data_IF_276824277809
#
_entry.id   IF_276824277809
#
_cell.length_a   1.000
_cell.length_b   1.000
_cell.length_c   1.000
_cell.angle_alpha   90.00
_cell.angle_beta   90.00
_cell.angle_gamma   90.00
#
_symmetry.space_group_name_H-M   'P 1'
#
loop_
_entity.id
_entity.type
_entity.pdbx_description
1 polymer ?
#
# COMPACT_ATOMS: atom_id res chain seq x y z
N UNK A 1 -17.84 -12.11 25.82
CA UNK A 1 -16.61 -11.28 26.02
C UNK A 1 -16.19 -10.24 26.68
N UNK A 2 -16.22 -10.75 28.32
CA UNK A 2 -16.10 -9.19 29.09
C UNK A 2 -14.82 -8.94 29.91
N UNK A 3 -13.82 -9.08 29.53
CA UNK A 3 -12.75 -8.75 29.80
C UNK A 3 -11.42 -8.22 28.66
N UNK A 4 -10.54 -7.15 27.94
CA UNK A 4 -9.56 -7.24 27.40
C UNK A 4 -8.40 -8.05 27.72
N UNK A 5 -8.24 -8.38 28.95
CA UNK A 5 -7.48 -9.28 28.88
C UNK A 5 -7.64 -11.18 28.36
N UNK A 6 -9.16 -11.24 27.75
CA UNK A 6 -9.15 -12.64 27.09
C UNK A 6 -8.53 -12.14 25.50
N UNK A 7 -8.82 -11.03 24.76
CA UNK A 7 -7.65 -10.58 23.84
C UNK A 7 -6.45 -10.08 23.55
N UNK A 8 -5.81 -10.02 25.03
CA UNK A 8 -4.47 -9.74 25.08
C UNK A 8 -4.15 -11.12 24.96
N UNK A 9 -4.43 -12.05 25.94
CA UNK A 9 -4.04 -13.44 25.82
C UNK A 9 -4.23 -13.74 24.84
N UNK A 10 -5.35 -14.12 23.88
CA UNK A 10 -5.81 -14.62 22.65
C UNK A 10 -4.38 -14.04 21.70
N UNK A 11 -4.57 -12.70 21.31
CA UNK A 11 -3.74 -11.83 20.51
C UNK A 11 -1.89 -12.13 20.76
N UNK A 12 -1.58 -12.09 21.84
CA UNK A 12 -0.32 -12.79 22.40
C UNK A 12 0.12 -14.70 22.01
N UNK A 13 -0.64 -14.99 22.02
CA UNK A 13 -0.66 -16.71 21.31
C UNK A 13 -0.50 -16.68 20.12
N UNK A 14 -1.68 -16.15 19.36
CA UNK A 14 -1.30 -15.79 17.98
C UNK A 14 -0.49 -15.60 17.08
N UNK A 15 0.50 -14.06 17.88
CA UNK A 15 2.01 -13.51 17.68
C UNK A 15 3.11 -14.54 18.00
N UNK A 16 2.95 -14.92 19.34
CA UNK A 16 4.32 -15.90 19.50
C UNK A 16 4.14 -17.25 18.88
N UNK A 17 2.77 -17.69 18.14
CA UNK A 17 2.74 -19.14 17.76
C UNK A 17 3.13 -20.29 18.49
N UNK A 18 3.08 -19.98 20.13
CA UNK A 18 2.97 -20.84 21.63
C UNK A 18 2.40 -20.49 22.66
N UNK A 19 1.70 -20.94 23.24
CA UNK A 19 0.98 -20.89 24.80
C UNK A 19 2.26 -21.08 25.55
N UNK A 20 2.78 -21.28 25.49
CA UNK A 20 4.12 -21.36 26.43
C UNK A 20 4.60 -20.06 26.63
N UNK A 21 5.10 -19.35 25.46
CA UNK A 21 6.07 -18.59 25.09
C UNK A 21 5.11 -17.14 25.45
N UNK A 22 4.08 -16.83 25.19
CA UNK A 22 3.10 -16.70 25.46
C UNK A 22 2.82 -15.99 26.78
N UNK A 23 2.57 -17.28 27.14
CA UNK A 23 2.32 -17.24 29.10
C UNK A 23 3.52 -16.49 29.90
N UNK A 24 4.49 -17.08 29.53
CA UNK A 24 5.73 -16.08 30.27
C UNK A 24 5.77 -14.79 29.67
N UNK A 25 5.67 -14.43 28.61
CA UNK A 25 5.72 -12.80 28.61
C UNK A 25 4.55 -12.21 28.70
N UNK A 26 3.37 -12.61 29.26
CA UNK A 26 2.39 -12.47 30.38
C UNK A 26 1.99 -12.45 31.77
N UNK A 27 3.26 -13.07 32.28
CA UNK A 27 3.57 -13.33 33.87
C UNK A 27 2.24 -14.06 33.91
N UNK A 28 2.39 -15.03 33.44
CA UNK A 28 0.61 -16.01 33.59
C UNK A 28 1.05 -17.48 33.34
N UNK A 29 0.39 -18.59 33.87
CA UNK A 29 0.56 -19.80 33.53
C UNK A 29 -0.24 -20.33 32.24
N UNK A 30 1.31 -21.54 31.93
CA UNK A 30 0.33 -21.74 30.65
C UNK A 30 -0.82 -22.08 30.66
N UNK A 31 -1.59 -23.18 31.40
CA UNK A 31 -2.92 -23.25 31.85
C UNK A 31 -3.90 -22.54 31.44
N UNK A 32 -3.80 -21.02 32.18
CA UNK A 32 -4.72 -20.45 31.82
C UNK A 32 -5.22 -19.89 30.85
N UNK A 33 -3.57 -19.25 30.10
CA UNK A 33 -3.45 -19.06 28.46
C UNK A 33 -4.25 -20.18 27.20
N UNK A 34 -4.46 -21.66 28.10
CA UNK A 34 -4.87 -22.59 26.86
C UNK A 34 -6.32 -22.51 27.44
N UNK A 35 -6.94 -22.41 28.58
CA UNK A 35 -8.09 -22.02 29.71
C UNK A 35 -9.08 -21.04 28.72
N UNK A 36 -8.55 -19.82 28.91
CA UNK A 36 -8.80 -18.28 28.23
C UNK A 36 -8.95 -18.58 27.10
N UNK A 37 -8.09 -19.12 26.20
CA UNK A 37 -8.39 -19.26 24.41
C UNK A 37 -9.30 -20.11 24.29
N UNK A 38 -10.06 -21.38 24.84
CA UNK A 38 -10.61 -22.17 24.82
C UNK A 38 -12.11 -21.86 24.75
N UNK A 39 -12.07 -21.04 25.91
CA UNK A 39 -13.65 -20.28 26.12
C UNK A 39 -13.51 -19.13 25.52
N UNK A 40 -13.02 -18.68 24.61
CA UNK A 40 -12.99 -17.58 23.76
C UNK A 40 -13.70 -18.39 22.46
N UNK A 41 -13.15 -19.51 22.10
CA UNK A 41 -13.36 -20.40 20.89
C UNK A 41 -14.82 -20.71 21.10
N UNK A 42 -15.36 -21.27 22.30
CA UNK A 42 -16.56 -21.82 22.78
C UNK A 42 -17.58 -20.51 22.62
N UNK A 43 -17.52 -19.43 23.23
CA UNK A 43 -17.98 -18.23 22.96
C UNK A 43 -18.07 -17.55 22.08
N UNK A 44 -17.24 -17.85 20.82
CA UNK A 44 -17.53 -17.79 19.71
C UNK A 44 -18.32 -18.40 18.62
N UNK A 45 -18.07 -19.51 19.28
CA UNK A 45 -18.72 -20.68 18.08
C UNK A 45 -17.67 -21.02 17.41
N UNK A 46 -16.79 -20.61 17.48
CA UNK A 46 -15.87 -20.85 15.82
C UNK A 46 -14.22 -21.14 16.41
N UNK A 47 -13.38 -22.11 15.96
CA UNK A 47 -12.02 -22.25 15.96
C UNK A 47 -11.73 -21.10 15.18
N UNK A 48 -10.58 -20.27 16.34
CA UNK A 48 -9.41 -19.68 16.13
C UNK A 48 -7.95 -19.90 16.21
N UNK A 49 -7.82 -21.34 16.52
CA UNK A 49 -6.32 -21.79 16.78
C UNK A 49 -6.45 -23.09 15.82
N UNK A 50 -5.62 -23.49 15.05
CA UNK A 50 -5.30 -24.61 15.07
C UNK A 50 -3.96 -24.80 15.36
N UNK A 51 -4.12 -26.18 16.65
CA UNK A 51 -3.08 -26.65 17.61
C UNK A 51 -2.70 -27.81 17.24
N UNK A 52 -1.34 -28.06 16.91
CA UNK A 52 -0.83 -29.12 16.88
C UNK A 52 0.03 -29.78 18.25
N UNK A 53 0.64 -30.56 18.36
CA UNK A 53 1.88 -31.22 19.46
C UNK A 53 3.07 -30.10 19.39
N UNK A 54 3.20 -29.44 18.38
CA UNK A 54 4.64 -28.49 18.07
C UNK A 54 4.19 -27.25 17.35
N UNK A 55 2.70 -27.03 16.80
CA UNK A 55 2.61 -25.74 16.30
C UNK A 55 1.01 -24.70 16.33
N UNK A 56 1.21 -23.72 16.90
CA UNK A 56 0.09 -22.79 16.74
C UNK A 56 -0.38 -22.44 15.50
N UNK A 57 -1.39 -22.39 15.01
CA UNK A 57 -1.58 -21.41 13.43
C UNK A 57 -2.82 -20.58 13.46
N UNK A 58 -2.98 -19.95 13.46
CA UNK A 58 -4.35 -18.88 13.00
C UNK A 58 -5.38 -20.09 12.11
N UNK A 59 -6.20 -19.86 12.34
CA UNK A 59 -7.47 -20.60 11.02
C UNK A 59 -7.67 -19.13 10.10
N UNK A 60 -8.57 -19.07 9.23
CA UNK A 60 -9.26 -18.58 8.62
C UNK A 60 -9.97 -17.11 10.14
N UNK A 61 -11.02 -18.06 10.20
CA UNK A 61 -11.91 -17.07 11.18
C UNK A 61 -10.77 -16.42 12.18
N UNK A 62 -9.81 -17.25 13.09
CA UNK A 62 -8.83 -16.30 13.71
C UNK A 62 -7.92 -15.47 13.23
N UNK A 63 -7.32 -15.39 12.28
CA UNK A 63 -6.86 -14.23 11.50
C UNK A 63 -7.87 -12.97 10.86
N UNK A 64 -9.47 -13.18 10.97
CA UNK A 64 -10.45 -12.32 11.22
C UNK A 64 -10.41 -11.61 12.32
N UNK A 65 -11.04 -12.49 12.97
CA UNK A 65 -10.40 -12.17 14.83
C UNK A 65 -9.56 -11.38 15.66
N UNK A 66 -8.20 -12.06 15.05
CA UNK A 66 -7.16 -11.77 15.81
C UNK A 66 -6.39 -9.97 15.36
N UNK A 67 -7.20 -9.97 13.92
CA UNK A 67 -6.98 -8.24 13.25
C UNK A 67 -8.23 -7.81 14.15
N UNK A 68 -9.46 -7.98 13.99
CA UNK A 68 -10.71 -7.06 15.39
C UNK A 68 -9.90 -6.94 16.69
N UNK A 69 -9.27 -8.46 17.27
CA UNK A 69 -9.32 -7.74 18.37
C UNK A 69 -7.97 -7.07 18.44
N UNK A 70 -7.07 -6.69 17.78
CA UNK A 70 -5.74 -6.16 17.94
C UNK A 70 -6.64 -4.25 17.57
N UNK A 71 -7.33 -4.32 16.65
CA UNK A 71 -7.89 -2.86 16.47
C UNK A 71 -8.28 -2.37 18.11
N UNK A 72 -9.24 -3.32 18.63
CA UNK A 72 -9.70 -3.12 20.14
C UNK A 72 -8.50 -2.63 21.16
N UNK A 73 -7.81 -3.75 21.18
CA UNK A 73 -6.67 -3.24 22.35
C UNK A 73 -5.95 -2.25 21.98
N UNK A 74 -5.58 -1.81 20.62
CA UNK A 74 -5.03 -0.69 20.72
C UNK A 74 -6.13 0.83 21.06
N UNK A 75 -7.51 0.57 20.48
CA UNK A 75 -8.51 1.58 20.78
C UNK A 75 -8.39 1.96 22.48
N UNK A 76 -8.19 0.33 23.27
CA UNK A 76 -8.34 0.59 24.69
C UNK A 76 -6.86 1.04 25.32
N UNK A 77 -5.99 1.12 24.42
CA UNK A 77 -4.16 1.81 24.95
C UNK A 77 -4.75 3.63 24.58
N UNK A 78 -5.17 3.90 23.64
CA UNK A 78 -5.09 4.87 23.16
C UNK A 78 -6.07 6.01 24.25
N UNK A 79 -7.82 4.76 24.34
CA UNK A 79 -8.16 5.66 25.84
C UNK A 79 -7.60 5.98 27.29
N UNK A 80 -6.61 4.91 27.38
CA UNK A 80 -5.96 4.64 28.39
C UNK A 80 -4.77 6.28 28.33
N UNK A 81 -4.08 6.61 27.33
CA UNK A 81 -3.13 7.25 26.87
C UNK A 81 -3.84 8.82 26.93
N UNK A 82 -4.83 8.41 27.03
CA UNK A 82 -5.83 10.44 26.47
C UNK A 82 -5.46 11.31 27.41
N UNK A 83 -5.29 10.83 29.08
CA UNK A 83 -5.10 11.57 30.19
C UNK A 83 -3.72 12.28 30.31
N UNK A 84 -2.93 10.81 30.19
CA UNK A 84 -1.30 11.01 30.09
C UNK A 84 -0.49 12.01 29.93
N UNK A 85 -0.41 13.04 30.27
CA UNK A 85 0.77 13.94 30.14
C UNK A 85 2.00 13.51 29.43
N UNK A 86 2.08 12.36 29.79
CA UNK A 86 3.39 11.78 28.85
C UNK A 86 3.71 11.70 27.29
N UNK A 87 4.62 12.51 26.98
CA UNK A 87 4.77 12.91 25.52
C UNK A 87 4.42 12.69 24.35
N UNK A 88 3.96 13.28 23.20
CA UNK A 88 3.97 13.68 22.04
C UNK A 88 4.06 12.18 21.37
N UNK A 89 4.94 11.46 22.07
CA UNK A 89 5.27 10.09 21.18
C UNK A 89 4.48 8.99 20.63
N UNK A 90 4.63 8.89 20.03
CA UNK A 90 3.36 7.44 19.07
C UNK A 90 4.15 6.50 19.69
N UNK A 91 3.31 5.77 19.73
CA UNK A 91 3.56 4.07 19.60
C UNK A 91 2.29 2.97 19.61
N UNK A 92 3.15 1.67 18.88
CA UNK A 92 2.14 0.80 18.83
C UNK A 92 2.71 0.82 17.35
N UNK A 93 1.53 -0.40 16.87
CA UNK A 93 2.00 -0.47 15.42
C UNK A 93 0.96 -0.37 14.80
N UNK A 94 1.08 0.32 13.26
CA UNK A 94 0.57 0.76 11.71
C UNK A 94 0.82 -0.12 10.92
N UNK A 95 0.12 -1.26 10.41
CA UNK A 95 -0.24 -1.94 8.84
C UNK A 95 -0.44 -0.79 8.13
N UNK A 96 0.07 -0.20 6.79
CA UNK A 96 0.03 0.60 5.70
C UNK A 96 0.42 -0.48 4.16
N UNK A 97 0.27 -0.08 3.66
CA UNK A 97 0.06 -0.71 1.79
C UNK A 97 -0.52 0.98 1.18
N UNK A 98 0.79 0.54 0.23
CA UNK A 98 1.02 1.48 -0.98
C UNK A 98 1.52 1.15 -1.79
N UNK A 99 1.72 2.12 -3.24
CA UNK A 99 2.01 1.92 -4.55
C UNK A 99 3.83 1.65 -4.49
N UNK A 100 4.48 0.71 -4.64
CA UNK A 100 5.66 0.63 -4.64
C UNK A 100 6.53 1.27 -4.96
N UNK A 101 6.29 2.49 -6.13
CA UNK A 101 7.22 3.43 -5.88
C UNK A 101 7.46 4.78 -4.93
N UNK A 102 5.83 4.84 -4.68
CA UNK A 102 5.74 5.84 -3.53
C UNK A 102 6.66 5.47 -2.20
N UNK A 103 6.26 4.15 -1.85
CA UNK A 103 6.98 3.39 -0.71
C UNK A 103 8.87 3.87 -1.10
N UNK A 104 9.18 3.32 -2.09
CA UNK A 104 10.75 3.21 -2.40
C UNK A 104 11.39 4.86 -2.74
N UNK A 105 10.62 5.50 -3.26
CA UNK A 105 11.40 6.77 -3.73
C UNK A 105 11.04 7.94 -2.60
N UNK A 106 9.57 7.80 -1.94
CA UNK A 106 9.26 9.26 -0.95
C UNK A 106 9.46 8.57 0.49
N UNK A 107 8.52 7.53 0.63
CA UNK A 107 8.13 7.32 1.90
C UNK A 107 9.50 6.44 3.06
N UNK A 108 9.77 5.84 3.01
CA UNK A 108 10.92 4.64 3.05
C UNK A 108 11.57 5.77 3.53
N UNK A 109 12.67 6.63 2.91
CA UNK A 109 13.55 7.25 2.84
C UNK A 109 13.39 9.06 4.08
N UNK A 110 12.01 8.88 3.67
CA UNK A 110 11.82 9.73 5.14
C UNK A 110 11.08 9.42 6.43
N UNK A 111 10.88 7.87 6.45
CA UNK A 111 10.58 7.23 7.67
C UNK A 111 12.07 7.17 8.91
N UNK A 112 13.05 7.45 8.76
CA UNK A 112 13.90 7.73 10.06
C UNK A 112 13.68 9.14 11.00
N UNK A 113 13.09 10.23 10.06
CA UNK A 113 12.99 11.23 10.92
C UNK A 113 11.69 10.77 11.72
N UNK A 114 10.81 10.12 11.15
CA UNK A 114 9.50 9.89 11.80
C UNK A 114 9.71 8.91 13.31
N UNK A 115 10.58 7.70 13.03
CA UNK A 115 10.91 6.70 13.98
C UNK A 115 12.05 7.38 15.25
N UNK A 116 12.66 8.41 14.63
CA UNK A 116 13.62 8.95 15.52
C UNK A 116 12.53 9.79 16.34
N UNK A 117 11.34 10.96 16.09
CA UNK A 117 10.61 11.42 16.75
C UNK A 117 9.65 10.35 17.74
N UNK A 118 9.63 9.22 16.92
CA UNK A 118 8.44 8.18 18.14
C UNK A 118 8.90 6.69 17.67
N UNK A 119 10.08 6.33 18.79
CA UNK A 119 10.93 5.52 19.00
C UNK A 119 9.92 4.00 19.70
N UNK A 120 8.79 3.98 19.65
CA UNK A 120 7.92 3.21 20.28
C UNK A 120 6.70 2.49 18.84
N UNK A 121 7.36 3.63 17.97
CA UNK A 121 6.20 3.29 16.68
C UNK A 121 7.10 1.81 15.84
N UNK A 122 6.03 1.52 15.55
CA UNK A 122 6.52 -0.05 15.00
C UNK A 122 5.79 0.21 13.73
N UNK A 123 5.80 0.25 12.33
CA UNK A 123 5.33 0.35 10.80
C UNK A 123 5.63 -0.85 9.76
N UNK A 124 4.05 -1.86 9.80
CA UNK A 124 4.23 -2.69 9.02
C UNK A 124 3.79 -2.50 7.75
N UNK A 125 4.97 -1.77 6.75
CA UNK A 125 4.43 -1.35 5.17
C UNK A 125 4.41 -2.66 4.59
N UNK A 126 3.44 -2.47 3.59
CA UNK A 126 2.96 -3.44 2.41
C UNK A 126 3.80 -2.58 0.86
N UNK A 127 4.52 -2.86 -0.11
CA UNK A 127 4.40 -2.37 -0.93
C UNK A 127 3.93 -2.89 -2.31
N UNK A 128 2.82 -2.48 -2.84
CA UNK A 128 2.12 -3.57 -3.80
C UNK A 128 1.07 -2.72 -4.72
N UNK A 129 1.38 -3.32 -5.90
CA UNK A 129 0.76 -2.12 -7.08
C UNK A 129 -0.55 -3.31 -7.27
N UNK A 130 -0.97 -4.35 -6.78
CA UNK A 130 -1.75 -4.36 -6.52
C UNK A 130 -3.17 -4.34 -5.65
N UNK A 131 -4.42 -4.48 -6.44
CA UNK A 131 -5.51 -4.13 -4.76
C UNK A 131 -5.36 -4.84 -3.58
N UNK A 132 -5.55 -4.52 -2.31
CA UNK A 132 -5.68 -5.07 -1.48
C UNK A 132 -6.62 -5.23 -1.14
N UNK A 133 -7.23 -5.84 -0.15
CA UNK A 133 -8.13 -5.88 0.72
C UNK A 133 -7.91 -5.40 2.17
N UNK A 134 -8.43 -4.33 2.12
CA UNK A 134 -7.87 -3.36 3.12
C UNK A 134 -9.03 -4.80 4.59
N UNK A 135 -9.72 -4.54 4.65
CA UNK A 135 -10.21 -5.23 5.86
C UNK A 135 -9.90 -6.39 6.11
N UNK A 136 -9.78 -7.38 5.54
CA UNK A 136 -9.44 -9.18 5.37
C UNK A 136 -8.36 -8.57 5.44
N UNK A 137 -7.00 -7.92 5.01
CA UNK A 137 -5.44 -7.94 5.30
C UNK A 137 -5.56 -7.36 6.43
N UNK A 138 -6.23 -6.53 7.29
CA UNK A 138 -5.89 -5.82 8.43
C UNK A 138 -4.98 -4.51 8.40
N UNK A 139 -5.17 -3.99 7.25
CA UNK A 139 -4.19 -2.30 7.04
C UNK A 139 -5.13 -1.36 7.74
N UNK A 140 -4.36 -0.43 8.47
CA UNK A 140 -4.89 0.74 8.83
C UNK A 140 -5.09 1.50 8.11
N UNK A 141 -4.54 2.23 7.27
CA UNK A 141 -4.85 2.79 5.88
C UNK A 141 -4.02 2.38 4.61
N UNK A 142 -4.83 2.85 3.43
CA UNK A 142 -3.76 2.10 2.38
C UNK A 142 -3.74 3.58 1.48
N UNK A 143 -2.51 3.41 0.65
CA UNK A 143 -2.37 4.78 -0.51
C UNK A 143 -2.61 4.45 -1.77
N UNK A 144 -3.79 5.23 -2.50
CA UNK A 144 -4.16 4.26 -4.09
C UNK A 144 -4.10 5.48 -4.68
N UNK A 145 -3.58 5.06 -6.41
CA UNK A 145 -3.38 6.08 -7.41
C UNK A 145 -4.94 5.11 -8.36
N UNK A 146 -5.40 6.38 -9.25
CA UNK A 146 -6.77 6.11 -9.74
C UNK A 146 -7.88 6.13 -8.86
N UNK A 147 -9.23 5.95 -9.85
CA UNK A 147 -10.28 5.78 -9.22
C UNK A 147 -10.53 4.43 -7.71
N UNK A 148 -11.55 4.77 -6.75
CA UNK A 148 -11.79 3.96 -6.14
C UNK A 148 -12.83 3.23 -5.98
N UNK A 149 -13.40 2.15 -6.40
CA UNK A 149 -14.55 1.55 -6.55
C UNK A 149 -15.32 0.85 -6.34
N UNK A 150 -15.07 1.17 -4.58
CA UNK A 150 -15.77 0.56 -3.33
C UNK A 150 -16.42 1.06 -2.48
N UNK A 151 -17.76 1.67 -2.53
CA UNK A 151 -18.12 2.44 -2.10
C UNK A 151 -18.31 2.26 -0.20
N UNK A 152 -18.04 1.22 0.09
CA UNK A 152 -17.91 0.90 1.52
C UNK A 152 -16.60 1.52 2.38
N UNK A 153 -15.46 2.11 1.20
CA UNK A 153 -14.05 2.69 2.21
C UNK A 153 -14.56 3.95 1.84
N UNK A 154 -13.72 4.44 2.73
CA UNK A 154 -13.22 6.38 2.61
C UNK A 154 -12.20 6.90 1.65
N UNK A 155 -12.40 7.41 0.98
CA UNK A 155 -11.34 8.20 -0.17
C UNK A 155 -10.97 8.99 0.65
N UNK A 156 -9.82 9.43 1.54
CA UNK A 156 -9.11 11.40 1.22
C UNK A 156 -8.11 11.28 0.54
N UNK A 157 -8.55 12.65 -0.10
CA UNK A 157 -7.80 12.83 -1.47
C UNK A 157 -6.57 13.24 -0.79
N UNK A 158 -5.38 13.31 -1.50
CA UNK A 158 -4.04 13.72 -1.49
C UNK A 158 -3.63 14.59 -2.75
N UNK A 159 -4.00 14.38 -3.67
CA UNK A 159 -3.79 14.99 -5.09
C UNK A 159 -3.99 14.62 -6.27
N UNK A 160 -3.36 14.88 -7.08
CA UNK A 160 -3.10 14.35 -8.59
C UNK A 160 -1.61 14.35 -8.89
N UNK A 161 -1.35 13.00 -8.87
CA UNK A 161 -0.12 12.95 -10.08
C UNK A 161 -0.34 13.25 -11.47
N UNK A 162 0.63 14.20 -11.93
CA UNK A 162 0.85 14.74 -13.34
C UNK A 162 1.34 13.21 -13.83
N UNK A 163 1.11 12.86 -14.91
CA UNK A 163 1.38 11.72 -15.73
C UNK A 163 2.74 12.50 -16.98
N UNK A 164 3.31 11.17 -17.40
CA UNK A 164 3.96 11.65 -18.56
C UNK A 164 4.49 10.62 -19.26
N UNK A 165 4.64 10.76 -20.65
CA UNK A 165 5.23 9.77 -21.64
C UNK A 165 6.37 10.14 -21.55
N UNK A 166 7.49 9.08 -21.75
CA UNK A 166 8.52 8.20 -21.66
C UNK A 166 8.99 7.72 -22.54
N UNK A 167 10.84 7.41 -22.99
CA UNK A 167 11.34 6.59 -23.31
C UNK A 167 13.05 6.67 -22.86
N UNK A 168 13.48 5.51 -23.47
CA UNK A 168 15.13 5.76 -23.16
C UNK A 168 15.63 6.26 -24.30
N UNK A 169 16.85 6.83 -24.35
CA UNK A 169 17.67 7.16 -25.62
C UNK A 169 17.94 6.25 -26.43
N UNK A 170 18.15 4.84 -26.31
CA UNK A 170 18.10 3.91 -27.31
C UNK A 170 17.25 3.30 -27.58
N UNK A 171 16.34 3.31 -27.12
CA UNK A 171 14.79 3.07 -27.88
C UNK A 171 14.54 4.23 -28.76
N UNK A 172 14.58 5.56 -28.49
CA UNK A 172 14.26 6.66 -29.40
C UNK A 172 15.60 6.36 -30.56
N UNK A 173 16.59 6.09 -30.64
CA UNK A 173 17.63 5.59 -31.48
C UNK A 173 16.88 4.35 -32.44
N UNK A 174 16.42 3.99 -31.88
CA UNK A 174 16.12 2.83 -33.36
C UNK A 174 14.69 2.95 -33.83
N UNK A 175 13.82 3.82 -33.39
CA UNK A 175 12.32 3.65 -33.68
C UNK A 175 11.88 4.96 -33.96
N UNK A 176 12.84 5.80 -33.58
CA UNK A 176 12.51 7.82 -33.95
C UNK A 176 11.78 8.11 -32.57
N UNK A 177 11.69 9.88 -32.57
CA UNK A 177 11.11 10.36 -31.78
C UNK A 177 9.54 10.42 -31.71
N UNK A 178 8.43 9.62 -31.33
CA UNK A 178 6.63 9.91 -31.89
C UNK A 178 6.90 11.31 -31.55
N UNK A 179 5.87 11.92 -32.28
CA UNK A 179 5.19 13.25 -32.64
C UNK A 179 4.02 13.08 -32.30
N UNK A 180 3.25 12.27 -32.78
CA UNK A 180 1.71 12.07 -33.06
C UNK A 180 1.71 10.73 -32.54
N UNK A 181 -0.39 10.65 -32.79
CA UNK A 181 -0.71 9.29 -32.24
C UNK A 181 -0.43 8.59 -33.74
N UNK A 182 -0.54 8.63 -34.88
CA UNK A 182 -0.22 8.00 -35.93
C UNK A 182 1.43 7.51 -36.06
N UNK A 183 2.00 8.94 -35.77
CA UNK A 183 3.61 7.86 -35.58
C UNK A 183 3.64 6.45 -34.95
N UNK A 184 2.83 6.88 -33.87
CA UNK A 184 2.71 5.63 -32.90
C UNK A 184 2.33 4.15 -33.59
N UNK A 185 1.35 4.41 -34.08
CA UNK A 185 0.55 3.09 -34.65
C UNK A 185 1.62 3.12 -36.32
N UNK A 186 1.84 4.16 -36.97
CA UNK A 186 2.66 3.37 -38.40
C UNK A 186 4.38 3.54 -38.83
N UNK A 187 4.72 3.77 -37.54
CA UNK A 187 6.33 3.67 -37.52
C UNK A 187 7.34 2.73 -36.14
N UNK A 188 5.64 1.76 -36.16
CA UNK A 188 6.26 0.56 -35.46
C UNK A 188 6.80 0.78 -33.81
N UNK A 189 6.27 1.87 -33.19
CA UNK A 189 6.44 1.88 -31.84
C UNK A 189 5.78 0.77 -31.12
N UNK A 190 6.14 0.56 -30.11
CA UNK A 190 6.37 -0.46 -28.45
C UNK A 190 5.88 0.08 -27.50
N UNK A 191 5.18 -0.39 -26.69
CA UNK A 191 4.81 0.06 -25.06
C UNK A 191 5.41 -0.90 -24.37
N UNK A 192 5.54 -0.90 -23.49
CA UNK A 192 5.80 -1.74 -21.85
C UNK A 192 4.63 -1.98 -22.23
N UNK A 193 3.71 -3.33 -21.76
CA UNK A 193 2.17 -3.20 -20.94
C UNK A 193 2.81 -3.65 -19.52
N UNK A 194 1.56 -2.75 -18.80
CA UNK A 194 1.10 -2.72 -17.43
C UNK A 194 0.17 -3.18 -17.04
N UNK A 195 0.18 -4.38 -16.30
CA UNK A 195 -1.14 -5.33 -15.79
C UNK A 195 -0.92 -5.53 -14.65
N UNK A 196 -1.99 -4.85 -13.50
CA UNK A 196 -1.78 -5.39 -11.69
C UNK A 196 -2.24 -6.49 -11.80
N UNK A 197 -2.74 -7.62 -13.04
CA UNK A 197 -3.03 -8.78 -12.51
C UNK A 197 -2.49 -9.41 -13.80
N UNK A 198 -1.71 -10.49 -13.68
CA UNK A 198 -1.41 -11.14 -14.65
C UNK A 198 -3.28 -11.96 -15.37
N UNK A 199 -3.31 -12.20 -16.72
CA UNK A 199 -4.53 -12.72 -17.02
C UNK A 199 -5.94 -11.17 -17.39
N UNK A 200 -5.75 -10.17 -16.84
CA UNK A 200 -6.54 -8.88 -16.94
C UNK A 200 -6.11 -8.19 -18.12
N UNK A 201 -7.03 -7.66 -18.89
CA UNK A 201 -6.61 -7.06 -19.76
C UNK A 201 -5.63 -5.52 -19.72
N UNK A 202 -4.67 -5.61 -20.44
CA UNK A 202 -3.70 -4.67 -19.63
C UNK A 202 -4.12 -3.45 -20.14
N UNK A 203 -3.45 -2.41 -19.45
CA UNK A 203 -3.70 -1.18 -19.72
C UNK A 203 -3.10 -0.50 -21.06
N UNK A 204 -3.99 0.33 -21.57
CA UNK A 204 -3.38 0.74 -23.12
C UNK A 204 -2.48 2.13 -22.83
N UNK A 205 -1.79 2.39 -23.93
CA UNK A 205 -1.67 3.49 -24.31
C UNK A 205 -2.74 4.77 -24.45
N UNK A 206 -2.47 5.55 -23.09
CA UNK A 206 -3.43 6.86 -22.68
C UNK A 206 -2.97 7.90 -23.38
N UNK A 207 -3.98 8.65 -24.11
CA UNK A 207 -3.78 10.01 -24.63
C UNK A 207 -5.16 10.86 -24.50
N UNK A 208 -5.08 12.17 -24.41
CA UNK A 208 -6.27 13.01 -24.58
C UNK A 208 -6.69 13.26 -26.21
N UNK A 209 -8.27 12.86 -26.54
CA UNK A 209 -8.62 13.05 -27.34
C UNK A 209 -10.11 14.06 -27.48
N UNK A 210 -10.78 14.17 -28.10
CA UNK A 210 -11.89 15.41 -28.10
C UNK A 210 -12.69 15.59 -27.09
N UNK A 211 -13.16 14.07 -26.97
CA UNK A 211 -14.41 13.80 -25.75
C UNK A 211 -13.54 12.90 -24.37
N UNK A 212 -12.61 13.25 -24.10
CA UNK A 212 -11.74 13.11 -22.94
C UNK A 212 -10.63 12.20 -23.53
N UNK A 213 -10.25 11.10 -22.67
CA UNK A 213 -8.93 10.25 -23.24
C UNK A 213 -9.47 9.18 -23.59
N UNK A 214 -8.55 8.74 -24.43
CA UNK A 214 -8.78 7.13 -25.48
C UNK A 214 -7.50 6.31 -24.78
N UNK A 215 -7.61 4.97 -25.04
CA UNK A 215 -6.77 4.48 -24.88
C UNK A 215 -6.36 3.26 -25.98
N UNK A 216 -4.99 2.95 -26.45
CA UNK A 216 -4.38 2.79 -28.02
C UNK A 216 -3.67 1.51 -27.50
N UNK A 217 -3.98 0.47 -28.09
CA UNK A 217 -3.01 -0.41 -27.69
C UNK A 217 -2.01 -0.38 -28.69
N UNK A 218 -0.94 -0.64 -28.44
CA UNK A 218 0.25 -0.80 -29.03
C UNK A 218 0.79 -2.05 -28.85
N UNK A 219 1.65 -2.49 -30.14
CA UNK A 219 2.37 -3.70 -29.58
C UNK A 219 3.54 -3.86 -28.52
N UNK A 220 3.94 -4.71 -28.03
CA UNK A 220 5.10 -4.85 -26.86
C UNK A 220 5.25 -6.34 -26.68
N UNK A 221 6.34 -7.00 -26.52
CA UNK A 221 7.41 -7.56 -26.04
C UNK A 221 7.35 -8.19 -24.52
N UNK A 222 7.02 -7.23 -23.78
CA UNK A 222 6.88 -7.33 -22.56
C UNK A 222 5.42 -7.01 -21.47
N UNK A 223 5.45 -7.50 -20.58
CA UNK A 223 4.00 -7.45 -19.85
C UNK A 223 4.15 -6.99 -18.16
N UNK A 224 4.57 -6.47 -17.43
CA UNK A 224 5.03 -6.08 -15.96
C UNK A 224 3.86 -6.08 -15.00
N UNK A 225 3.67 -6.26 -13.82
CA UNK A 225 2.83 -5.74 -12.70
C UNK A 225 3.31 -5.24 -11.67
N UNK A 226 4.23 -4.32 -11.79
CA UNK A 226 4.77 -3.82 -10.87
C UNK A 226 5.27 -2.41 -11.18
N UNK A 227 5.08 -0.98 -11.06
CA UNK A 227 5.71 -0.02 -11.26
C UNK A 227 6.75 0.08 -11.43
N UNK A 228 7.64 -0.56 -10.71
CA UNK A 228 9.45 -0.62 -10.64
C UNK A 228 9.96 -1.12 -11.97
N UNK A 229 9.60 -2.51 -12.15
CA UNK A 229 9.27 -3.25 -13.42
C UNK A 229 9.44 -2.48 -14.51
N UNK A 230 8.44 -2.02 -14.27
CA UNK A 230 7.87 -0.74 -15.87
C UNK A 230 8.54 0.07 -15.76
N UNK A 231 9.37 0.70 -14.96
CA UNK A 231 10.34 1.90 -15.34
C UNK A 231 11.43 1.11 -15.49
N UNK A 232 12.28 0.36 -14.87
CA UNK A 232 12.94 -0.65 -15.40
C UNK A 232 12.87 -1.14 -17.04
N UNK A 233 11.99 -1.66 -17.54
CA UNK A 233 11.67 -1.80 -18.69
C UNK A 233 11.81 -0.91 -19.66
N UNK A 234 11.24 0.56 -19.37
CA UNK A 234 11.54 1.49 -19.96
C UNK A 234 12.81 1.95 -20.36
N UNK A 235 13.62 2.09 -19.21
CA UNK A 235 15.10 2.31 -19.52
C UNK A 235 15.94 1.50 -19.70
N UNK A 236 15.70 0.04 -20.06
CA UNK A 236 15.95 -0.81 -20.46
C UNK A 236 15.56 -1.03 -22.45
N UNK A 237 15.08 0.33 -22.65
CA UNK A 237 14.61 0.27 -24.19
C UNK A 237 13.35 -0.52 -24.82
N UNK A 238 13.02 -1.47 -23.59
CA UNK A 238 11.98 -2.56 -24.22
C UNK A 238 10.31 -1.64 -24.97
N UNK A 239 10.54 -0.22 -24.59
CA UNK A 239 8.99 0.53 -25.06
C UNK A 239 9.17 1.80 -24.49
N UNK A 240 7.98 2.10 -24.75
CA UNK A 240 7.63 3.67 -24.72
C UNK A 240 6.99 3.01 -23.43
N UNK A 241 7.03 3.99 -22.37
CA UNK A 241 6.02 4.27 -21.13
C UNK A 241 5.44 5.32 -20.44
N UNK A 242 4.41 5.07 -19.43
CA UNK A 242 3.61 5.90 -19.38
C UNK A 242 3.73 6.38 -17.44
N UNK A 243 3.92 6.87 -17.33
CA UNK A 243 4.00 7.31 -15.14
C UNK A 243 4.56 8.54 -14.93
N UNK A 244 4.16 8.57 -13.54
CA UNK A 244 3.97 9.83 -12.71
C UNK A 244 5.32 10.51 -12.85
N UNK A 245 5.16 12.06 -13.18
CA UNK A 245 6.23 12.94 -13.49
C UNK A 245 7.38 12.79 -12.44
N UNK A 246 7.01 13.21 -11.21
CA UNK A 246 7.53 12.85 -9.77
C UNK A 246 8.42 11.91 -9.39
N UNK A 247 7.75 10.68 -10.07
CA UNK A 247 9.07 9.34 -10.44
C UNK A 247 10.10 9.20 -11.96
N UNK A 248 9.22 9.85 -12.58
CA UNK A 248 10.45 10.07 -13.79
C UNK A 248 10.91 10.75 -13.80
N UNK A 249 11.09 11.83 -13.25
CA UNK A 249 11.89 13.17 -13.31
C UNK A 249 13.51 12.79 -13.29
N UNK A 250 13.68 12.26 -11.73
CA UNK A 250 15.24 11.97 -11.66
C UNK A 250 15.96 11.21 -13.13
N UNK A 251 15.26 10.24 -13.77
CA UNK A 251 16.19 9.63 -15.03
C UNK A 251 15.90 10.50 -16.27
N UNK A 252 14.32 11.86 -15.83
CA UNK A 252 14.70 12.50 -17.62
C UNK A 252 15.61 13.58 -17.43
N UNK A 253 16.35 13.85 -15.71
CA UNK A 253 17.12 14.98 -15.73
C UNK A 253 18.63 14.33 -15.49
N UNK A 254 18.48 13.32 -15.41
CA UNK A 254 20.40 12.78 -15.41
C UNK A 254 20.26 11.83 -17.03
N UNK A 255 19.35 12.36 -18.45
CA UNK A 255 19.26 11.65 -19.78
C UNK A 255 18.95 10.27 -19.82
N UNK A 256 18.66 9.74 -19.15
CA UNK A 256 18.26 7.78 -19.09
C UNK A 256 17.13 7.99 -19.36
N UNK A 257 16.37 8.81 -19.16
CA UNK A 257 14.77 8.89 -20.14
C UNK A 257 14.51 10.25 -20.75
N UNK A 258 13.75 10.82 -21.59
CA UNK A 258 13.22 11.67 -22.87
C UNK A 258 11.77 11.33 -22.70
N UNK A 259 11.28 12.53 -21.90
CA UNK A 259 9.96 13.06 -22.13
C UNK A 259 9.44 12.89 -23.96
N UNK A 260 8.60 11.77 -24.13
CA UNK A 260 7.96 12.39 -25.25
C UNK A 260 6.22 12.44 -25.46
N UNK A 261 6.01 13.04 -26.80
CA UNK A 261 4.62 13.44 -26.58
C UNK A 261 4.17 14.30 -25.56
N UNK A 262 4.25 15.40 -25.57
CA UNK A 262 4.40 16.28 -24.79
C UNK A 262 2.82 17.28 -23.95
N UNK A 263 2.39 16.94 -25.46
CA UNK A 263 0.97 17.54 -25.98
C UNK A 263 -0.07 16.34 -25.66
N UNK A 264 0.51 15.38 -25.58
CA UNK A 264 -0.51 13.95 -25.26
C UNK A 264 -0.23 13.06 -24.27
N UNK A 265 -0.34 13.80 -23.27
CA UNK A 265 0.10 13.32 -21.97
C UNK A 265 -0.65 12.45 -21.74
N UNK A 266 -0.92 11.31 -20.54
CA UNK A 266 -2.14 10.95 -19.89
C UNK A 266 -3.15 11.55 -19.08
N UNK A 267 -4.18 11.39 -18.60
CA UNK A 267 -5.10 11.78 -17.10
C UNK A 267 -3.95 11.82 -16.21
N UNK A 268 -3.46 12.80 -15.25
CA UNK A 268 -3.32 12.63 -14.37
C UNK A 268 -4.29 11.78 -13.30
N UNK A 269 -3.65 10.80 -12.43
CA UNK A 269 -3.76 9.96 -11.38
C UNK A 269 -4.65 10.29 -10.31
N UNK A 270 -5.46 10.54 -9.94
CA UNK A 270 -5.84 10.88 -8.78
C UNK A 270 -5.24 9.93 -7.64
N UNK A 271 -4.56 10.90 -6.41
CA UNK A 271 -4.17 9.93 -5.00
C UNK A 271 -5.00 10.10 -3.99
N UNK A 272 -5.48 9.33 -3.03
CA UNK A 272 -6.05 8.64 -1.80
C UNK A 272 -5.68 7.99 -0.84
N UNK A 273 -5.35 8.73 0.03
CA UNK A 273 -5.05 7.45 1.56
C UNK A 273 -7.10 6.97 1.54
N UNK A 274 -7.39 5.52 1.86
CA UNK A 274 -8.27 4.69 2.08
C UNK A 274 -8.38 4.30 3.28
N UNK A 275 -9.39 4.45 3.87
CA UNK A 275 -9.50 3.66 5.23
C UNK A 275 -11.03 3.06 5.25
N UNK A 276 -11.27 2.11 5.89
CA UNK A 276 -12.59 1.25 6.01
C UNK A 276 -13.32 2.28 6.85
N UNK A 277 -13.33 3.05 8.08
CA UNK A 277 -14.02 4.18 8.63
C UNK A 277 -13.31 5.10 9.29
N UNK A 278 -14.25 6.50 9.28
CA UNK A 278 -14.11 7.58 9.52
C UNK A 278 -13.98 7.90 10.94
N UNK A 279 -14.62 7.32 11.98
CA UNK A 279 -14.66 7.88 13.07
C UNK A 279 -13.77 7.26 13.97
N UNK A 280 -13.16 6.10 13.62
CA UNK A 280 -12.14 4.96 14.32
C UNK A 280 -10.56 4.73 14.11
N UNK A 281 -10.33 5.80 13.37
CA UNK A 281 -8.56 6.11 13.25
C UNK A 281 -7.91 6.41 14.50
N UNK A 282 -6.70 5.60 14.67
CA UNK A 282 -6.30 5.68 15.84
C UNK A 282 -5.38 6.72 15.97
N UNK A 283 -4.71 7.39 17.11
CA UNK A 283 -3.91 8.49 16.94
C UNK A 283 -3.04 8.63 16.08
N UNK A 284 -2.25 7.41 16.36
CA UNK A 284 -0.94 6.88 15.39
C UNK A 284 -1.43 6.93 13.68
N UNK A 285 -2.31 6.19 13.50
CA UNK A 285 -3.17 6.11 12.06
C UNK A 285 -3.20 7.65 11.65
N UNK A 286 -3.77 8.25 12.36
CA UNK A 286 -4.05 9.70 12.05
C UNK A 286 -2.85 10.59 11.32
N UNK A 287 -1.81 10.48 12.76
CA UNK A 287 -0.09 11.09 12.97
C UNK A 287 0.52 10.59 11.32
N UNK A 288 0.27 9.28 11.36
CA UNK A 288 0.88 9.01 10.17
C UNK A 288 0.43 9.37 8.98
N UNK A 289 -0.76 9.14 8.86
CA UNK A 289 -1.49 10.02 7.53
C UNK A 289 -1.28 11.22 6.96
N UNK A 290 -1.27 11.89 8.19
CA UNK A 290 -0.94 13.66 8.09
C UNK A 290 0.44 13.98 7.68
N UNK A 291 1.59 12.77 8.81
CA UNK A 291 3.08 13.35 8.35
C UNK A 291 3.27 12.48 6.78
N UNK A 292 2.63 11.69 6.11
CA UNK A 292 2.62 11.45 5.06
C UNK A 292 2.14 11.98 3.79
N UNK A 293 0.54 12.48 4.15
CA UNK A 293 0.55 13.82 3.43
C UNK A 293 1.24 15.15 3.08
N UNK A 294 2.19 15.40 4.52
CA UNK A 294 3.24 16.29 4.41
C UNK A 294 3.98 15.92 3.45
N UNK A 295 4.83 14.92 2.93
CA UNK A 295 6.12 14.59 2.40
C UNK A 295 5.80 14.37 1.08
N UNK A 296 4.12 14.12 0.65
CA UNK A 296 3.68 14.01 -0.43
C UNK A 296 3.80 14.54 -1.14
N UNK A 297 3.01 16.36 -0.46
CA UNK A 297 2.58 17.47 -0.94
C UNK A 297 3.63 17.91 -2.13
N UNK A 298 4.89 17.51 -2.46
CA UNK A 298 5.55 17.87 -3.65
C UNK A 298 5.45 17.16 -4.95
N UNK A 299 4.87 16.35 -4.77
CA UNK A 299 4.55 14.86 -5.71
C UNK A 299 3.52 14.64 -6.24
N UNK A 300 2.36 15.37 -5.55
CA UNK A 300 1.14 15.81 -6.15
C UNK A 300 0.42 17.34 -6.48
N UNK A 301 0.03 17.37 -7.66
CA UNK A 301 -0.72 18.93 -7.41
C UNK A 301 -2.21 18.62 -7.27
N UNK A 302 -2.32 20.11 -6.51
CA UNK A 302 -3.53 20.14 -5.73
C UNK A 302 -5.19 20.63 -6.73
#
# INVERSE_FOLDING_TARGET
MKNLEVLIIFARVAEMKSFTQAAESLGIQKGRASLVVRELERETGATLLHRTTRTVQLTEDGRAFYSRARDLLSEAEELQSMFSHEGMSLRGRIRVDMPAVLAQCVVIPALPQLLEAHPELEIELSSTDRRVDLVHEGFDCVIRLGPIVDDTLIARPLGQLRMINAASPSYLARFGVPQTIDDLLNQGHQMVHYQRSFGSKPDGWEYPADDGYQLLMLPGAIRVNSVPAYHEAGLAGLGLIQGGYSTLAPYIERGALVEVLTDLRPEPLSASFVVAHRRNLSRRVRAFMHWTEEILKPYFDR
#
